data_IF_612209525590
#
_entry.id   IF_612209525590
#
_cell.length_a   1.000
_cell.length_b   1.000
_cell.length_c   1.000
_cell.angle_alpha   90.00
_cell.angle_beta   90.00
_cell.angle_gamma   90.00
#
_symmetry.space_group_name_H-M   'P 1'
#
loop_
_entity.id
_entity.type
_entity.pdbx_description
1 polymer ?
#
# COMPACT_ATOMS: atom_id res chain seq x y z
N UNK A 1 39.25 -21.00 5.87
CA UNK A 1 39.74 -21.02 7.69
C UNK A 1 38.42 -20.31 7.98
N UNK A 2 38.17 -20.93 9.16
CA UNK A 2 36.33 -20.64 10.02
C UNK A 2 36.85 -19.25 10.17
N UNK A 3 35.82 -18.54 9.32
CA UNK A 3 35.36 -16.69 9.72
C UNK A 3 35.04 -16.78 10.85
N UNK A 4 36.47 -16.40 11.66
CA UNK A 4 35.82 -16.19 13.40
C UNK A 4 35.27 -14.31 13.39
N UNK A 5 34.15 -14.71 13.78
CA UNK A 5 33.69 -13.73 14.82
C UNK A 5 34.22 -12.66 15.26
N UNK A 6 34.71 -11.31 15.05
CA UNK A 6 35.36 -10.42 15.81
C UNK A 6 34.87 -9.61 16.53
N UNK A 7 34.24 -9.94 17.73
CA UNK A 7 33.26 -9.19 18.99
C UNK A 7 33.40 -7.35 19.26
N UNK A 8 34.54 -7.28 18.34
CA UNK A 8 34.99 -5.83 19.08
C UNK A 8 34.61 -5.07 17.73
N UNK A 9 34.52 -5.25 16.25
CA UNK A 9 33.98 -5.01 14.71
C UNK A 9 32.30 -4.84 15.23
N UNK A 10 31.84 -5.87 15.84
CA UNK A 10 30.66 -6.53 15.85
C UNK A 10 29.53 -4.75 16.94
N UNK A 11 30.81 -4.82 18.04
CA UNK A 11 30.59 -4.21 19.08
C UNK A 11 30.48 -2.09 18.50
N UNK A 12 31.59 -2.44 17.63
CA UNK A 12 32.02 -0.98 16.52
C UNK A 12 30.53 -0.51 15.77
N UNK A 13 30.36 -1.64 14.88
CA UNK A 13 29.26 -1.76 14.45
C UNK A 13 27.64 -1.21 14.94
N UNK A 14 27.51 -2.04 15.97
CA UNK A 14 26.42 -1.62 16.81
C UNK A 14 26.37 0.04 17.38
N UNK A 15 27.75 0.27 17.60
CA UNK A 15 27.74 1.92 18.51
C UNK A 15 27.20 2.60 17.11
N UNK A 16 27.77 2.44 15.82
CA UNK A 16 27.24 2.84 14.66
C UNK A 16 25.86 3.03 14.46
N UNK A 17 25.13 1.97 14.51
CA UNK A 17 23.97 1.42 14.08
C UNK A 17 22.80 2.22 15.24
N UNK A 18 23.60 2.83 16.01
CA UNK A 18 22.81 3.52 17.26
C UNK A 18 22.76 5.23 16.98
N UNK A 19 24.02 5.41 16.91
CA UNK A 19 24.68 7.32 17.02
C UNK A 19 23.75 8.06 16.39
N UNK A 20 23.07 7.48 15.38
CA UNK A 20 22.16 8.44 14.74
C UNK A 20 22.70 9.22 12.79
N UNK A 21 24.31 8.61 12.81
CA UNK A 21 25.02 9.03 11.81
C UNK A 21 24.55 7.63 10.77
N UNK A 22 23.77 7.96 9.94
CA UNK A 22 23.11 6.74 9.08
C UNK A 22 24.56 6.62 7.76
N UNK A 23 25.04 7.80 7.41
CA UNK A 23 25.67 7.91 6.51
C UNK A 23 27.25 7.06 6.40
N UNK A 24 27.37 7.48 8.20
CA UNK A 24 28.70 6.57 8.80
C UNK A 24 28.19 5.39 9.09
N UNK A 25 27.07 4.83 9.58
CA UNK A 25 26.82 3.31 9.57
C UNK A 25 26.93 2.66 7.80
N UNK A 26 26.39 3.34 6.94
CA UNK A 26 25.78 2.85 5.90
C UNK A 26 28.10 2.67 5.04
N UNK A 27 28.69 3.45 5.67
CA UNK A 27 29.98 3.45 4.73
C UNK A 27 30.84 2.35 5.73
N UNK A 28 30.35 2.68 6.70
CA UNK A 28 31.15 1.11 7.36
C UNK A 28 30.59 -0.34 7.09
N UNK A 29 29.41 -0.49 6.86
CA UNK A 29 28.68 -1.34 6.08
C UNK A 29 29.48 -1.89 4.82
N UNK A 30 29.40 -0.79 4.17
CA UNK A 30 30.23 -0.96 2.38
C UNK A 30 31.12 -1.55 2.56
N UNK A 31 32.21 -0.34 3.22
CA UNK A 31 33.82 -1.27 3.64
C UNK A 31 33.75 -2.17 4.46
N UNK A 32 33.15 -2.84 5.68
CA UNK A 32 32.76 -4.51 5.57
C UNK A 32 32.61 -5.31 4.80
N UNK A 33 31.69 -5.51 3.51
CA UNK A 33 31.36 -5.86 2.59
C UNK A 33 32.70 -5.89 1.66
N UNK A 34 32.93 -5.12 1.07
CA UNK A 34 34.13 -4.48 0.31
C UNK A 34 35.47 -5.58 0.56
N UNK A 35 36.02 -5.53 2.41
CA UNK A 35 36.95 -6.26 2.73
C UNK A 35 36.79 -7.39 2.99
N UNK A 36 35.49 -8.41 2.29
CA UNK A 36 35.44 -9.51 2.19
C UNK A 36 34.82 -9.81 3.76
N UNK A 37 34.47 -9.63 4.45
CA UNK A 37 34.75 -9.76 6.32
C UNK A 37 33.00 -10.38 6.05
N UNK A 38 32.60 -11.08 7.14
CA UNK A 38 31.40 -11.89 7.57
C UNK A 38 30.38 -11.28 7.50
N UNK A 39 29.05 -11.05 6.88
CA UNK A 39 27.78 -10.28 6.81
C UNK A 39 27.07 -10.52 8.19
N UNK A 40 27.20 -11.82 8.83
CA UNK A 40 26.51 -12.07 9.92
C UNK A 40 27.07 -11.39 11.37
N UNK A 41 28.38 -10.42 11.34
CA UNK A 41 28.53 -9.82 12.42
C UNK A 41 27.59 -7.98 11.75
N UNK A 42 27.44 -7.56 10.75
CA UNK A 42 26.78 -6.70 10.44
C UNK A 42 25.20 -7.07 10.89
N UNK A 43 25.15 -8.50 10.54
CA UNK A 43 23.47 -9.01 11.22
C UNK A 43 23.67 -8.98 12.68
N UNK A 44 24.44 -8.99 13.44
CA UNK A 44 24.27 -9.23 15.17
C UNK A 44 24.29 -7.79 15.61
N UNK A 45 25.16 -6.89 14.75
CA UNK A 45 25.51 -5.85 15.28
C UNK A 45 24.05 -4.68 15.19
N UNK A 46 23.25 -5.27 14.34
CA UNK A 46 21.42 -4.65 14.01
C UNK A 46 20.49 -5.25 14.54
N UNK A 47 20.62 -6.04 14.86
CA UNK A 47 19.58 -7.32 15.79
C UNK A 47 18.91 -6.51 16.55
N UNK A 48 18.81 -5.43 17.74
CA UNK A 48 18.70 -4.62 18.31
C UNK A 48 18.80 -3.00 17.89
N UNK A 49 18.31 -2.40 16.62
CA UNK A 49 18.64 -1.12 15.82
C UNK A 49 17.59 -1.00 14.98
N UNK A 50 16.86 0.10 15.18
CA UNK A 50 16.50 0.53 13.77
C UNK A 50 16.56 -0.08 12.29
N UNK A 51 17.73 -0.23 11.69
CA UNK A 51 18.19 -1.47 10.93
C UNK A 51 17.81 -2.45 10.30
N UNK A 52 17.13 -2.80 8.88
CA UNK A 52 16.79 -4.06 8.57
C UNK A 52 17.83 -4.18 7.01
N UNK A 53 17.85 -5.29 6.81
CA UNK A 53 17.99 -5.91 5.53
C UNK A 53 16.72 -5.83 4.69
N UNK A 54 16.80 -5.61 3.50
CA UNK A 54 15.86 -5.67 2.81
C UNK A 54 16.46 -6.03 1.27
N UNK A 55 15.96 -6.98 0.65
CA UNK A 55 16.34 -7.60 -0.26
C UNK A 55 15.02 -6.69 -1.88
N UNK A 56 16.21 -6.37 -2.34
CA UNK A 56 15.51 -5.64 -3.84
C UNK A 56 15.72 -6.50 -5.01
N UNK A 57 15.51 -5.84 -6.36
CA UNK A 57 15.25 -6.25 -7.45
C UNK A 57 15.46 -8.42 -7.52
N UNK A 58 13.97 -8.41 -7.02
CA UNK A 58 13.66 -10.14 -7.14
C UNK A 58 14.78 -10.80 -6.67
N UNK A 59 15.67 -10.34 -5.31
CA UNK A 59 16.99 -11.16 -5.06
C UNK A 59 18.29 -10.84 -5.50
N UNK A 60 18.29 -9.80 -6.04
CA UNK A 60 19.32 -9.09 -7.48
C UNK A 60 20.40 -8.83 -6.26
N UNK A 61 20.04 -8.04 -4.86
CA UNK A 61 20.77 -6.79 -4.46
C UNK A 61 20.04 -6.98 -2.95
N UNK A 62 20.85 -7.09 -1.61
CA UNK A 62 21.07 -6.38 -0.65
C UNK A 62 20.79 -5.27 0.01
N UNK A 63 19.93 -4.50 0.83
CA UNK A 63 19.89 -3.26 1.24
C UNK A 63 19.64 -2.84 2.45
N UNK A 64 20.32 -1.27 3.05
CA UNK A 64 19.80 -1.60 4.37
C UNK A 64 19.44 -0.53 4.77
N UNK A 65 17.74 -0.65 5.17
CA UNK A 65 16.85 0.33 5.34
C UNK A 65 16.75 0.74 6.99
N UNK A 66 15.98 1.50 6.84
CA UNK A 66 15.47 2.13 8.42
C UNK A 66 13.87 1.38 8.23
N UNK A 67 13.75 0.85 9.45
CA UNK A 67 12.68 0.17 10.13
C UNK A 67 11.25 1.78 10.14
N UNK A 68 11.45 3.05 10.78
CA UNK A 68 10.77 4.33 10.17
C UNK A 68 11.05 4.12 8.27
N UNK A 69 11.54 4.09 8.06
CA UNK A 69 11.68 4.61 6.22
C UNK A 69 10.71 3.20 6.05
N UNK A 70 10.47 1.96 6.01
CA UNK A 70 10.23 0.65 5.65
C UNK A 70 8.81 1.11 6.15
N UNK A 71 8.27 1.61 7.58
CA UNK A 71 6.93 1.92 7.87
C UNK A 71 6.23 3.06 7.14
N UNK A 72 7.43 4.39 7.24
CA UNK A 72 6.82 5.86 6.20
C UNK A 72 6.28 5.18 5.17
N UNK A 73 6.70 4.53 4.33
CA UNK A 73 6.16 3.93 2.65
C UNK A 73 4.65 3.39 2.95
N UNK A 74 4.08 2.18 4.27
CA UNK A 74 3.56 2.03 4.21
C UNK A 74 2.28 3.16 4.75
N UNK A 75 2.85 3.36 5.64
CA UNK A 75 1.95 5.15 6.25
C UNK A 75 1.57 5.92 4.86
N UNK A 76 2.29 5.87 4.30
CA UNK A 76 1.72 7.02 3.17
C UNK A 76 0.97 6.41 2.48
N UNK A 77 0.95 4.94 2.06
CA UNK A 77 -0.28 4.56 1.06
C UNK A 77 -1.46 4.62 2.02
N UNK A 78 -1.36 4.46 3.30
CA UNK A 78 -2.45 4.45 4.44
C UNK A 78 -3.32 5.76 3.97
N UNK A 79 -2.48 6.34 3.80
CA UNK A 79 -3.10 8.08 3.77
C UNK A 79 -3.57 8.27 2.11
N UNK A 80 -2.79 7.96 1.29
CA UNK A 80 -3.81 7.82 0.03
C UNK A 80 -5.02 7.20 0.08
N UNK A 81 -5.45 6.13 0.82
CA UNK A 81 -6.41 6.09 1.02
C UNK A 81 -7.64 6.78 1.82
N UNK A 82 -7.18 7.50 2.99
CA UNK A 82 -7.93 8.43 3.42
C UNK A 82 -8.13 9.45 2.42
N UNK A 83 -6.92 10.31 1.57
CA UNK A 83 -7.42 11.17 0.82
C UNK A 83 -8.50 10.78 -0.13
N UNK A 84 -8.15 9.28 -0.93
CA UNK A 84 -9.53 8.83 -1.78
C UNK A 84 -10.81 8.94 -1.16
N UNK A 85 -10.88 8.37 0.02
CA UNK A 85 -12.41 8.55 0.96
C UNK A 85 -12.74 9.71 1.14
N UNK A 86 -11.64 10.89 1.58
CA UNK A 86 -12.11 12.06 1.40
C UNK A 86 -12.93 12.83 0.13
N UNK A 87 -12.45 12.81 -1.02
CA UNK A 87 -12.84 13.09 -2.14
C UNK A 87 -13.50 12.14 -2.67
N UNK A 88 -14.09 10.88 -2.40
CA UNK A 88 -14.64 10.20 -3.36
C UNK A 88 -16.54 11.00 -3.07
N UNK A 89 -17.16 10.67 -4.67
CA UNK A 89 -18.39 11.39 -4.16
C UNK A 89 -19.51 10.78 -3.90
N UNK A 90 -20.57 11.01 -3.13
CA UNK A 90 -21.36 9.98 -2.81
C UNK A 90 -22.66 9.82 -3.73
N UNK A 91 -22.97 8.85 -3.91
CA UNK A 91 -23.89 8.05 -4.80
C UNK A 91 -24.90 8.94 -5.08
N UNK A 92 -25.73 9.34 -4.14
CA UNK A 92 -26.80 9.98 -3.64
C UNK A 92 -26.28 11.00 -4.27
N UNK A 93 -25.63 11.85 -5.19
CA UNK A 93 -25.11 12.74 -5.57
C UNK A 93 -25.23 12.81 -6.91
N UNK A 94 -24.94 11.79 -7.48
CA UNK A 94 -24.61 11.19 -9.12
C UNK A 94 -25.97 10.69 -9.59
N UNK A 95 -26.86 10.15 -8.28
CA UNK A 95 -28.00 8.93 -8.64
C UNK A 95 -28.93 9.72 -10.06
N UNK A 96 -29.26 9.09 -10.96
CA UNK A 96 -30.07 9.20 -11.78
C UNK A 96 -29.25 9.87 -13.10
N UNK A 97 -28.00 9.95 -13.02
CA UNK A 97 -26.73 10.80 -13.76
C UNK A 97 -26.39 9.22 -14.64
N UNK A 98 -26.76 8.88 -15.40
CA UNK A 98 -25.30 7.41 -15.65
C UNK A 98 -24.02 7.75 -15.96
N UNK A 99 -24.00 8.83 -16.91
CA UNK A 99 -22.00 8.95 -16.61
C UNK A 99 -21.65 9.62 -14.67
N UNK A 100 -22.67 10.22 -13.89
CA UNK A 100 -21.98 10.54 -13.14
C UNK A 100 -21.95 9.23 -11.58
N UNK A 101 -22.87 8.04 -12.05
CA UNK A 101 -22.70 6.84 -11.65
C UNK A 101 -21.45 5.74 -11.97
N UNK A 102 -21.16 5.71 -13.36
CA UNK A 102 -20.00 5.27 -13.99
C UNK A 102 -19.06 6.08 -13.20
N UNK A 103 -18.50 7.08 -13.37
CA UNK A 103 -17.62 7.75 -12.84
C UNK A 103 -17.04 7.05 -11.39
N UNK A 104 -18.62 7.40 -10.49
CA UNK A 104 -18.35 6.88 -8.92
C UNK A 104 -18.16 5.25 -9.06
N UNK A 105 -18.51 4.22 -9.37
CA UNK A 105 -17.57 3.35 -9.65
C UNK A 105 -16.08 3.42 -10.19
N UNK A 106 -15.60 3.84 -11.40
CA UNK A 106 -14.27 4.39 -11.87
C UNK A 106 -13.61 5.14 -10.46
N UNK A 107 -14.51 5.82 -9.23
CA UNK A 107 -13.65 6.25 -8.51
C UNK A 107 -14.01 4.96 -7.17
N UNK A 108 -14.74 4.32 -7.08
CA UNK A 108 -14.77 2.86 -6.10
C UNK A 108 -13.43 1.69 -6.42
N UNK A 109 -13.01 1.67 -7.97
CA UNK A 109 -12.16 0.87 -8.21
C UNK A 109 -10.87 1.36 -7.87
N UNK A 110 -10.36 2.59 -8.47
CA UNK A 110 -9.16 3.68 -8.02
C UNK A 110 -9.00 3.06 -6.20
N UNK A 111 -10.29 3.17 -5.51
CA UNK A 111 -10.11 3.00 -4.08
C UNK A 111 -9.66 1.49 -3.65
N UNK A 112 -9.82 0.52 -4.98
CA UNK A 112 -9.52 -1.16 -4.28
C UNK A 112 -8.14 -1.28 -4.74
N UNK A 113 -7.68 -0.45 -5.77
CA UNK A 113 -5.97 -0.39 -6.19
C UNK A 113 -4.96 0.37 -4.80
N UNK A 114 -5.89 1.42 -4.57
CA UNK A 114 -4.91 1.77 -3.43
C UNK A 114 -4.77 0.52 -1.86
N UNK A 115 -6.19 -0.05 -1.96
CA UNK A 115 -6.47 -0.79 -0.84
C UNK A 115 -4.76 -1.97 -1.02
N UNK A 116 -5.27 -2.53 -2.26
CA UNK A 116 -4.28 -3.78 -2.53
C UNK A 116 -3.04 -3.04 -2.87
N UNK A 117 -2.64 -1.87 -2.97
CA UNK A 117 -1.14 -1.91 -3.28
C UNK A 117 -0.89 -1.79 -1.59
N UNK A 118 -1.29 -1.38 -0.71
CA UNK A 118 -1.23 -1.10 0.84
C UNK A 118 -1.20 -1.89 1.15
N UNK A 119 -2.13 -3.09 0.76
CA UNK A 119 -2.22 -4.87 1.33
C UNK A 119 -0.69 -5.24 0.69
N UNK A 120 -0.18 -5.06 -0.44
CA UNK A 120 1.59 -5.86 -1.06
C UNK A 120 2.24 -4.91 -0.05
N UNK A 121 2.27 -3.58 -0.12
CA UNK A 121 3.69 -3.09 0.61
C UNK A 121 3.42 -3.12 2.13
N UNK A 122 2.31 -3.31 3.10
CA UNK A 122 2.45 -3.89 4.56
C UNK A 122 3.15 -5.21 4.61
N UNK A 123 2.42 -6.37 4.05
CA UNK A 123 3.65 -7.25 3.40
C UNK A 123 4.66 -7.48 2.90
N UNK A 124 5.28 -6.90 2.02
CA UNK A 124 6.45 -6.48 1.71
C UNK A 124 7.25 -6.38 3.23
N UNK A 125 6.70 -4.84 3.46
CA UNK A 125 7.36 -4.59 5.06
C UNK A 125 7.30 -5.85 6.22
N UNK A 126 6.04 -6.48 6.55
CA UNK A 126 6.40 -7.33 7.56
C UNK A 126 7.17 -8.37 7.03
N UNK A 127 8.15 -8.90 6.17
CA UNK A 127 9.37 -9.40 5.92
C UNK A 127 10.77 -9.26 6.84
N UNK A 128 10.45 -8.08 6.61
CA UNK A 128 11.89 -7.47 7.22
C UNK A 128 11.77 -6.73 8.89
N UNK A 129 10.22 -6.89 9.20
CA UNK A 129 9.99 -6.34 10.83
C UNK A 129 10.96 -8.07 11.32
N UNK A 130 10.93 -7.35 13.07
CA UNK A 130 11.36 -8.64 13.66
C UNK A 130 10.01 -8.77 14.62
N UNK A 131 9.76 -9.77 15.15
CA UNK A 131 8.95 -10.04 15.96
C UNK A 131 8.35 -9.36 17.59
N UNK A 132 9.79 -8.76 17.65
CA UNK A 132 9.52 -7.79 18.65
C UNK A 132 9.36 -6.07 18.20
N UNK A 133 9.16 -5.73 16.95
CA UNK A 133 8.76 -4.73 16.56
C UNK A 133 6.89 -4.82 16.46
N UNK A 134 6.23 -3.30 16.40
CA UNK A 134 4.84 -3.04 16.24
C UNK A 134 5.15 -3.54 14.76
N UNK A 135 4.08 -4.58 14.75
CA UNK A 135 3.68 -5.32 13.52
C UNK A 135 2.23 -5.11 12.93
N UNK A 136 2.36 -4.02 11.40
CA UNK A 136 1.03 -3.48 10.98
C UNK A 136 0.40 -5.28 10.30
N UNK A 137 -0.99 -4.40 10.91
CA UNK A 137 -2.18 -5.70 10.15
C UNK A 137 -2.79 -4.86 9.12
N UNK A 138 -2.47 -5.05 7.75
CA UNK A 138 -2.74 -4.31 6.94
C UNK A 138 -4.17 -4.46 6.35
N UNK A 139 -4.86 -5.77 6.99
CA UNK A 139 -5.83 -6.01 6.10
C UNK A 139 -6.86 -5.25 7.60
N UNK A 140 -6.38 -5.16 8.25
CA UNK A 140 -7.18 -4.56 9.65
C UNK A 140 -7.10 -2.94 9.62
N UNK A 141 -6.07 -2.38 9.33
CA UNK A 141 -5.53 -1.24 9.22
C UNK A 141 -6.48 -0.79 8.14
N UNK A 142 -6.27 -1.00 6.63
CA UNK A 142 -7.09 -0.98 5.41
C UNK A 142 -8.91 -1.06 6.11
N UNK A 143 -9.24 -2.25 6.37
CA UNK A 143 -10.88 -2.24 7.20
C UNK A 143 -11.28 -1.00 8.15
N UNK A 144 -10.36 -0.78 8.69
CA UNK A 144 -10.59 0.39 10.18
C UNK A 144 -11.15 1.62 9.12
N UNK A 145 -9.85 2.01 8.38
CA UNK A 145 -9.82 3.45 6.84
C UNK A 145 -11.55 3.09 6.47
N UNK A 146 -11.70 1.90 5.56
CA UNK A 146 -12.65 2.29 5.13
C UNK A 146 -14.01 2.08 6.08
N UNK A 147 -13.89 1.48 7.03
CA UNK A 147 -15.10 1.63 7.94
C UNK A 147 -15.55 2.72 8.27
N UNK A 148 -15.07 3.53 8.17
CA UNK A 148 -15.40 5.02 8.96
C UNK A 148 -16.25 6.03 8.06
N UNK A 149 -15.91 5.33 6.78
CA UNK A 149 -17.15 5.81 5.77
C UNK A 149 -18.42 4.66 5.36
N UNK A 150 -18.49 3.57 6.08
CA UNK A 150 -19.61 2.56 5.05
C UNK A 150 -19.20 1.21 4.32
N UNK A 151 -17.43 1.79 4.04
CA UNK A 151 -17.19 0.70 2.86
C UNK A 151 -16.64 -0.37 3.55
N UNK A 152 -16.50 -1.38 2.71
CA UNK A 152 -16.01 -2.87 2.72
C UNK A 152 -15.10 -3.09 1.30
N UNK A 153 -13.93 -3.68 1.73
CA UNK A 153 -13.15 -4.41 0.74
C UNK A 153 -12.89 -5.33 0.94
N UNK A 154 -12.98 -6.69 -0.20
CA UNK A 154 -13.31 -7.45 -0.40
C UNK A 154 -11.81 -8.43 -0.21
N UNK A 155 -10.69 -7.59 -0.61
CA UNK A 155 -9.35 -8.05 -0.72
C UNK A 155 -8.46 -8.38 -2.39
N UNK A 156 -9.32 -7.67 -3.15
CA UNK A 156 -9.19 -7.57 -4.78
C UNK A 156 -9.63 -6.19 -5.01
N UNK A 157 -9.69 -5.55 -6.24
CA UNK A 157 -9.99 -4.19 -6.52
C UNK A 157 -11.32 -3.68 -5.86
N UNK A 158 -12.57 -4.14 -5.35
CA UNK A 158 -13.52 -4.20 -4.89
C UNK A 158 -14.03 -3.65 -4.09
N UNK A 159 -14.22 -1.91 -3.60
CA UNK A 159 -14.76 -1.30 -3.08
C UNK A 159 -16.38 -1.40 -2.53
N UNK A 160 -17.21 -1.40 -1.38
CA UNK A 160 -18.52 -1.34 -1.45
C UNK A 160 -19.16 -1.35 -0.40
N UNK A 161 -20.60 -0.35 -0.21
CA UNK A 161 -20.63 -0.38 0.90
C UNK A 161 -21.77 -1.61 1.54
N UNK A 162 -22.08 -2.12 0.56
CA UNK A 162 -22.99 -3.76 0.62
C UNK A 162 -22.64 -4.28 -0.79
N UNK A 163 -22.54 -6.11 -0.33
CA UNK A 163 -22.21 -6.59 -1.03
C UNK A 163 -22.97 -6.62 -2.45
N UNK A 164 -22.59 -6.62 -3.70
CA UNK A 164 -23.30 -6.59 -5.13
C UNK A 164 -24.22 -5.34 -5.33
N UNK A 165 -23.19 -4.07 -4.64
CA UNK A 165 -23.55 -2.52 -5.02
C UNK A 165 -23.15 -1.96 -6.44
N UNK A 166 -22.00 -2.38 -6.67
CA UNK A 166 -21.47 -1.84 -7.49
C UNK A 166 -22.21 -2.12 -8.93
N UNK A 167 -22.38 -4.02 -8.85
CA UNK A 167 -23.24 -4.46 -10.18
C UNK A 167 -24.69 -3.78 -10.11
N UNK A 168 -25.42 -3.51 -8.77
CA UNK A 168 -26.77 -2.86 -9.01
C UNK A 168 -26.32 -1.08 -9.16
N UNK A 169 -25.39 -0.67 -9.18
CA UNK A 169 -25.42 0.88 -9.91
C UNK A 169 -24.85 0.70 -11.27
N UNK A 170 -23.92 0.11 -11.12
CA UNK A 170 -23.95 -0.13 -13.28
C UNK A 170 -25.04 -0.43 -13.91
N UNK A 171 -26.16 -1.79 -13.33
CA UNK A 171 -27.51 -2.05 -13.82
C UNK A 171 -28.29 -0.99 -14.14
N UNK A 172 -28.34 -0.01 -12.76
CA UNK A 172 -29.29 1.42 -12.92
C UNK A 172 -28.68 2.05 -14.14
N UNK A 173 -27.45 2.52 -13.86
CA UNK A 173 -26.90 3.40 -15.30
C UNK A 173 -27.01 2.70 -16.41
N UNK A 174 -26.93 1.85 -16.84
CA UNK A 174 -27.23 1.27 -17.90
C UNK A 174 -28.67 1.11 -18.80
N UNK A 175 -29.89 1.27 -17.60
CA UNK A 175 -31.55 0.91 -18.05
C UNK A 175 -31.08 2.79 -17.77
N UNK A 176 -31.18 3.55 -17.56
CA UNK A 176 -31.13 4.97 -17.85
C UNK A 176 -30.55 5.21 -19.22
N UNK A 177 -29.48 4.36 -19.38
CA UNK A 177 -29.27 5.10 -20.79
C UNK A 177 -30.03 4.58 -21.93
N UNK A 178 -30.21 3.04 -21.92
CA UNK A 178 -31.03 2.41 -22.59
C UNK A 178 -32.20 3.93 -22.85
N UNK A 179 -33.38 3.71 -22.04
CA UNK A 179 -34.37 4.42 -21.59
C UNK A 179 -33.96 6.02 -22.08
N UNK A 180 -33.06 6.71 -22.19
CA UNK A 180 -32.66 7.96 -22.76
C UNK A 180 -32.47 7.41 -24.05
N UNK A 181 -31.58 7.16 -24.49
CA UNK A 181 -31.58 5.96 -26.04
C UNK A 181 -32.91 6.10 -26.71
N UNK A 182 -33.29 4.65 -26.02
CA UNK A 182 -35.20 5.27 -26.90
C UNK A 182 -35.87 6.24 -26.44
N UNK A 183 -36.44 7.17 -25.73
CA UNK A 183 -36.89 8.59 -25.96
C UNK A 183 -36.31 9.19 -27.08
N UNK A 184 -34.82 8.98 -26.81
CA UNK A 184 -34.66 10.29 -28.06
C UNK A 184 -35.28 9.69 -29.10
N UNK A 185 -35.10 8.56 -29.72
CA UNK A 185 -35.31 8.05 -30.96
C UNK A 185 -36.56 7.78 -31.43
N UNK A 186 -37.72 7.84 -30.14
CA UNK A 186 -38.70 8.27 -30.48
C UNK A 186 -39.59 9.96 -30.46
N UNK A 187 -38.66 10.51 -29.93
CA UNK A 187 -38.88 11.86 -30.27
C UNK A 187 -38.55 12.64 -31.56
N UNK A 188 -37.31 11.95 -31.88
CA UNK A 188 -36.92 12.15 -33.06
C UNK A 188 -37.66 11.61 -34.68
N UNK A 189 -38.53 10.81 -34.52
CA UNK A 189 -39.70 10.20 -35.62
C UNK A 189 -40.40 11.04 -35.50
N UNK A 190 -41.31 11.15 -34.29
CA UNK A 190 -41.90 12.10 -34.07
C UNK A 190 -42.16 13.50 -34.63
N UNK A 191 -41.00 13.89 -34.51
CA UNK A 191 -40.50 15.47 -35.24
C UNK A 191 -40.34 15.83 -36.35
N UNK A 192 -40.33 14.64 -36.98
CA UNK A 192 -40.39 14.43 -38.74
C UNK A 192 -41.74 14.22 -39.54
N UNK A 193 -42.83 13.61 -38.53
CA UNK A 193 -44.07 13.58 -39.08
C UNK A 193 -44.91 15.07 -39.23
#
# INVERSE_FOLDING_TARGET
MPNSYDPDRISALRALSKSGDDDGFRQAVDLHAERGLPIEEIQQAIQASEWRYVVEGCGTSVALERRSELLGYYDEMLEQIEEALATMTDLDDVRGGPKGMLRHLEEREELGKHCFEALLEGRRVLRYLSPEDDLPDPKHDIGQLLSKSGFRWDGAYEVEKVPGENEQIFNEAVKIMEYTLATWWTSRFAAEE
#
